data_IF_704657981496
#
_entry.id   IF_704657981496
#
_cell.length_a   1.000
_cell.length_b   1.000
_cell.length_c   1.000
_cell.angle_alpha   90.00
_cell.angle_beta   90.00
_cell.angle_gamma   90.00
#
_symmetry.space_group_name_H-M   'P 1'
#
loop_
_entity.id
_entity.type
_entity.pdbx_description
1 polymer ?
#
# COMPACT_ATOMS: atom_id res chain seq x y z
N UNK A 1 -21.95 -1.59 -35.86
CA UNK A 1 -22.29 -1.96 -34.81
C UNK A 1 -21.79 -3.45 -34.41
N UNK A 2 -20.40 -3.37 -34.14
CA UNK A 2 -19.61 -4.54 -33.28
C UNK A 2 -19.56 -3.99 -31.62
N UNK A 3 -20.43 -4.01 -30.95
CA UNK A 3 -19.95 -4.36 -29.30
C UNK A 3 -18.97 -5.05 -28.77
N UNK A 4 -18.11 -4.24 -28.71
CA UNK A 4 -16.68 -5.10 -27.77
C UNK A 4 -17.08 -5.39 -27.00
N UNK A 5 -17.83 -6.36 -26.42
CA UNK A 5 -17.49 -7.09 -25.08
C UNK A 5 -16.13 -6.84 -24.62
N UNK A 6 -16.26 -6.25 -23.50
CA UNK A 6 -14.78 -6.53 -22.99
C UNK A 6 -15.00 -7.52 -21.65
N UNK A 7 -14.38 -8.92 -22.24
CA UNK A 7 -14.35 -9.88 -21.23
C UNK A 7 -13.26 -9.20 -20.50
N UNK A 8 -14.00 -8.98 -19.06
CA UNK A 8 -12.67 -8.45 -18.23
C UNK A 8 -11.92 -10.20 -17.96
N UNK A 9 -10.72 -10.09 -17.67
CA UNK A 9 -9.84 -11.26 -17.04
C UNK A 9 -10.86 -11.57 -16.10
N UNK A 10 -10.60 -12.96 -16.45
CA UNK A 10 -11.66 -13.96 -15.50
C UNK A 10 -10.55 -14.00 -13.88
N UNK A 11 -11.45 -13.98 -13.26
CA UNK A 11 -11.10 -13.26 -11.38
C UNK A 11 -10.41 -14.77 -10.73
N UNK A 12 -9.76 -15.43 -11.27
CA UNK A 12 -9.12 -16.42 -11.20
C UNK A 12 -7.38 -16.36 -11.13
N UNK A 13 -6.95 -14.94 -11.08
CA UNK A 13 -5.76 -15.18 -10.77
C UNK A 13 -4.82 -15.07 -9.35
N UNK A 14 -5.93 -15.31 -8.26
CA UNK A 14 -5.83 -15.24 -6.94
C UNK A 14 -4.96 -16.57 -6.44
N UNK A 15 -5.16 -17.43 -7.46
CA UNK A 15 -4.35 -18.72 -7.33
C UNK A 15 -2.72 -18.10 -7.89
N UNK A 16 -2.01 -17.80 -7.79
CA UNK A 16 -0.68 -18.14 -7.65
C UNK A 16 0.18 -17.95 -6.34
N UNK A 17 0.35 -18.63 -5.53
CA UNK A 17 1.68 -19.16 -5.04
C UNK A 17 1.67 -18.36 -3.88
N UNK A 18 1.10 -19.05 -2.49
CA UNK A 18 2.04 -19.23 -0.67
C UNK A 18 3.11 -19.95 -1.45
N UNK A 19 3.64 -19.76 -2.18
CA UNK A 19 5.47 -20.50 -1.95
C UNK A 19 6.55 -19.38 -1.58
N UNK A 20 6.96 -19.85 0.26
CA UNK A 20 8.04 -19.25 0.90
C UNK A 20 8.83 -17.36 -0.17
N UNK A 21 7.58 -16.30 -0.32
CA UNK A 21 7.54 -15.06 -0.53
C UNK A 21 7.29 -14.47 0.74
N UNK A 22 7.36 -13.82 1.39
CA UNK A 22 6.69 -12.23 2.13
C UNK A 22 5.68 -11.75 1.32
N UNK A 23 4.10 -12.50 2.23
CA UNK A 23 3.36 -12.03 1.88
C UNK A 23 2.97 -10.35 1.50
N UNK A 24 3.85 -9.74 2.38
CA UNK A 24 4.01 -8.32 2.46
C UNK A 24 4.71 -7.68 1.09
N UNK A 25 6.04 -8.48 0.88
CA UNK A 25 6.67 -7.91 -0.57
C UNK A 25 5.65 -8.51 -2.18
N UNK A 26 5.22 -9.26 -1.98
CA UNK A 26 4.02 -9.47 -3.20
C UNK A 26 2.95 -8.61 -3.21
N UNK A 27 2.66 -8.11 -1.74
CA UNK A 27 1.55 -6.78 -1.70
C UNK A 27 2.41 -6.07 -2.34
N UNK A 28 3.35 -5.32 -1.58
CA UNK A 28 3.97 -4.29 -2.17
C UNK A 28 4.53 -4.44 -3.78
N UNK A 29 4.37 -5.23 -3.87
CA UNK A 29 5.05 -5.36 -5.73
C UNK A 29 3.74 -5.42 -6.46
N UNK A 30 2.75 -5.57 -6.14
CA UNK A 30 1.52 -5.48 -6.53
C UNK A 30 1.20 -4.09 -6.38
N UNK A 31 1.06 -3.55 -5.31
CA UNK A 31 0.98 -2.19 -5.49
C UNK A 31 1.63 -1.31 -6.03
N UNK A 32 3.13 -1.63 -6.47
CA UNK A 32 4.25 -0.70 -7.09
C UNK A 32 3.95 -0.93 -8.86
N UNK A 33 2.85 -1.34 -9.19
CA UNK A 33 2.66 -1.56 -10.73
C UNK A 33 1.56 -0.35 -11.02
N UNK A 34 0.46 0.47 -9.93
CA UNK A 34 0.46 1.69 -9.63
C UNK A 34 0.81 2.89 -9.97
N UNK A 35 0.91 3.21 -11.31
CA UNK A 35 1.72 5.01 -11.64
C UNK A 35 1.27 6.13 -10.58
N UNK A 36 1.98 6.23 -10.15
CA UNK A 36 2.29 7.49 -9.10
C UNK A 36 2.17 8.70 -9.37
N UNK A 37 0.93 9.22 -10.22
CA UNK A 37 0.84 10.82 -10.45
C UNK A 37 1.63 12.14 -9.49
N UNK A 38 1.86 11.60 -8.19
CA UNK A 38 2.67 12.79 -7.19
C UNK A 38 3.80 12.75 -7.47
N UNK A 39 4.29 13.97 -6.96
CA UNK A 39 5.74 14.57 -7.44
C UNK A 39 6.39 13.83 -6.10
N UNK A 40 7.60 12.97 -6.56
CA UNK A 40 7.84 12.17 -5.48
C UNK A 40 8.82 12.90 -4.11
N UNK A 41 9.23 14.19 -4.96
CA UNK A 41 9.77 15.09 -4.04
C UNK A 41 9.07 15.69 -2.81
N UNK A 42 8.01 15.68 -2.77
CA UNK A 42 7.13 16.21 -2.25
C UNK A 42 6.20 15.07 -1.26
N UNK A 43 6.63 14.06 -1.07
CA UNK A 43 6.16 13.04 -0.52
C UNK A 43 7.46 11.97 0.28
N UNK A 44 7.03 12.25 1.46
CA UNK A 44 8.05 11.02 2.14
C UNK A 44 7.76 9.67 1.83
N UNK A 45 6.59 9.32 2.24
CA UNK A 45 6.91 7.70 1.56
C UNK A 45 6.09 7.14 0.04
N UNK A 46 6.73 5.94 -0.57
CA UNK A 46 6.32 5.50 -1.96
C UNK A 46 4.56 5.23 -1.81
N UNK A 47 4.35 5.33 -2.85
CA UNK A 47 2.68 4.97 -3.06
C UNK A 47 2.51 3.52 -2.18
N UNK A 48 3.24 2.49 -2.78
CA UNK A 48 2.69 0.76 -2.16
C UNK A 48 2.69 1.18 -0.62
N UNK A 49 3.82 1.76 0.19
CA UNK A 49 3.90 1.65 1.50
C UNK A 49 2.03 2.34 2.32
N UNK A 50 1.82 3.55 1.27
CA UNK A 50 0.46 4.24 1.56
C UNK A 50 -0.74 3.60 1.22
N UNK A 51 -0.69 2.63 0.24
CA UNK A 51 -1.81 2.10 -0.02
C UNK A 51 -2.44 0.46 0.58
N UNK A 52 -0.82 -0.06 1.23
CA UNK A 52 -0.76 -1.09 2.26
C UNK A 52 -1.36 -0.11 3.29
N UNK A 53 -0.77 0.45 3.97
CA UNK A 53 -1.61 1.33 5.24
C UNK A 53 -2.90 1.61 5.21
N UNK A 54 -3.61 2.19 3.84
CA UNK A 54 -4.90 2.03 3.79
C UNK A 54 -5.66 1.32 3.77
N UNK A 55 -5.46 -0.11 2.82
CA UNK A 55 -5.97 -1.02 2.65
C UNK A 55 -5.78 -1.63 4.76
N UNK A 56 -4.54 -2.09 5.35
CA UNK A 56 -4.74 -2.64 6.68
C UNK A 56 -5.69 -1.78 7.68
N UNK A 57 -5.40 -0.38 7.78
CA UNK A 57 -6.42 0.72 8.04
C UNK A 57 -8.21 0.31 7.93
N UNK A 58 -8.76 -0.28 6.91
CA UNK A 58 -9.88 -0.40 6.30
C UNK A 58 -10.10 -1.66 6.89
N UNK A 59 -9.24 -2.27 6.64
CA UNK A 59 -9.49 -3.68 7.85
C UNK A 59 -9.58 -4.01 9.20
N UNK A 60 -9.08 -2.77 9.44
CA UNK A 60 -8.98 -2.48 11.06
C UNK A 60 -10.27 -1.49 11.54
N UNK A 61 -11.04 -1.20 10.52
CA UNK A 61 -12.45 -1.01 10.32
C UNK A 61 -12.22 0.80 11.00
N UNK A 62 -11.26 1.42 10.03
CA UNK A 62 -11.05 3.15 10.63
C UNK A 62 -12.32 3.86 9.83
N UNK A 63 -12.49 4.69 10.14
CA UNK A 63 -12.92 5.45 9.51
C UNK A 63 -13.01 6.73 8.47
N UNK A 64 -11.49 6.88 8.97
CA UNK A 64 -11.29 8.02 7.54
C UNK A 64 -9.95 7.90 7.82
N UNK A 65 -8.90 9.12 7.54
CA UNK A 65 -6.99 9.14 7.27
C UNK A 65 -6.51 9.13 8.24
N UNK A 66 -7.32 9.85 9.37
CA UNK A 66 -6.84 10.29 10.34
C UNK A 66 -6.78 9.34 11.63
N UNK A 67 -8.03 8.59 11.44
CA UNK A 67 -7.88 7.20 12.46
C UNK A 67 -6.74 6.31 11.60
N UNK A 68 -6.74 6.06 10.49
CA UNK A 68 -5.88 5.43 9.48
C UNK A 68 -4.47 5.49 10.19
N UNK A 69 -3.81 6.70 10.31
CA UNK A 69 -2.73 7.45 10.37
C UNK A 69 -2.44 7.07 12.20
N UNK A 70 -3.08 7.43 12.90
CA UNK A 70 -3.28 6.83 14.13
C UNK A 70 -3.32 5.58 14.42
N UNK A 71 -4.02 4.54 14.08
CA UNK A 71 -3.95 2.97 14.38
C UNK A 71 -2.38 2.56 13.63
N UNK A 72 -1.74 3.15 12.23
CA UNK A 72 -0.29 3.06 12.17
C UNK A 72 0.60 3.94 13.34
N UNK A 73 0.49 4.82 13.70
CA UNK A 73 1.19 4.92 14.48
C UNK A 73 1.27 4.52 16.07
N UNK A 74 0.20 3.58 16.46
CA UNK A 74 -0.40 3.02 17.47
C UNK A 74 0.06 1.29 17.45
N UNK A 75 0.48 0.75 16.07
CA UNK A 75 1.06 -0.66 15.69
C UNK A 75 2.36 -0.37 15.34
N UNK A 76 2.83 0.56 15.04
CA UNK A 76 4.25 0.98 15.42
C UNK A 76 4.93 1.44 16.60
N UNK A 77 5.49 0.34 17.34
CA UNK A 77 6.19 0.19 18.41
C UNK A 77 6.82 1.96 18.44
N UNK A 78 6.52 3.23 19.05
CA UNK A 78 6.69 4.05 19.55
C UNK A 78 8.34 4.91 19.31
N UNK A 79 9.16 3.74 19.17
CA UNK A 79 10.49 3.93 19.03
C UNK A 79 10.69 3.73 17.48
N UNK A 80 10.37 3.30 16.79
CA UNK A 80 10.79 3.38 15.33
C UNK A 80 9.63 3.65 14.33
N UNK A 81 8.50 4.40 14.81
CA UNK A 81 7.68 5.12 14.15
C UNK A 81 7.97 6.43 14.03
N UNK A 82 9.10 6.68 14.50
CA UNK A 82 9.94 8.06 14.29
C UNK A 82 11.14 7.89 13.32
N UNK A 83 11.80 6.57 13.48
CA UNK A 83 12.77 6.35 12.16
C UNK A 83 11.69 6.50 10.54
N UNK A 84 11.07 6.58 10.62
CA UNK A 84 9.19 6.67 9.49
C UNK A 84 9.50 8.37 8.99
N UNK A 85 9.88 9.34 10.47
CA UNK A 85 9.77 10.35 9.91
C UNK A 85 11.15 11.36 10.10
N UNK A 86 12.56 10.94 10.66
CA UNK A 86 13.80 11.88 10.91
C UNK A 86 15.00 11.45 9.86
N UNK A 87 14.42 10.22 9.01
CA UNK A 87 15.80 10.05 8.88
C UNK A 87 16.04 9.89 7.09
N UNK A 88 15.68 10.66 6.54
CA UNK A 88 15.82 11.02 5.12
C UNK A 88 15.43 12.57 4.85
N UNK A 89 16.33 13.73 5.76
CA UNK A 89 16.48 14.86 5.16
C UNK A 89 17.24 15.43 4.84
N UNK A 90 18.41 14.20 4.37
CA UNK A 90 19.64 14.59 3.27
C UNK A 90 19.48 13.70 3.08
N UNK A 91 20.53 13.70 1.80
CA UNK A 91 20.58 12.51 0.77
C UNK A 91 20.49 13.50 -0.91
#
# INVERSE_FOLDING_TARGET
MEALVLEGPPMSSIEAGFGEKSRLKALLEHFSRIDDPRAPWRFVYPLPEILLLAVCGTIADCEDYEAIAAWGEAQGDSEKANEIRVTRVVG
#
